data_IF_359657127248
#
_entry.id   IF_359657127248
#
_cell.length_a   1.000
_cell.length_b   1.000
_cell.length_c   1.000
_cell.angle_alpha   90.00
_cell.angle_beta   90.00
_cell.angle_gamma   90.00
#
_symmetry.space_group_name_H-M   'P 1'
#
loop_
_entity.id
_entity.type
_entity.pdbx_description
1 polymer ?
#
# COMPACT_ATOMS: atom_id res chain seq x y z
N UNK A 1 18.32 2.06 -9.66
CA UNK A 1 17.68 3.36 -9.85
C UNK A 1 17.35 3.62 -8.81
N UNK A 2 17.28 5.16 -8.27
CA UNK A 2 16.36 5.67 -7.78
C UNK A 2 14.71 5.61 -7.76
N UNK A 3 14.47 4.93 -7.05
CA UNK A 3 12.89 4.55 -7.28
C UNK A 3 12.20 6.02 -7.42
N UNK A 4 11.07 5.58 -8.23
CA UNK A 4 10.21 6.53 -8.38
C UNK A 4 9.50 7.13 -7.57
N UNK A 5 9.73 8.14 -6.76
CA UNK A 5 9.15 8.75 -5.62
C UNK A 5 8.62 9.77 -6.25
N UNK A 6 7.33 11.00 -5.88
CA UNK A 6 6.59 11.40 -6.21
C UNK A 6 7.69 12.58 -5.28
N UNK A 7 8.22 13.76 -5.48
CA UNK A 7 9.27 13.99 -4.37
C UNK A 7 8.36 15.03 -3.21
N UNK A 8 7.50 15.49 -4.22
CA UNK A 8 6.73 16.83 -2.77
C UNK A 8 5.85 16.08 -2.08
N UNK A 9 5.06 14.74 -2.15
CA UNK A 9 4.14 14.49 -1.62
C UNK A 9 4.63 13.33 -0.29
N UNK A 10 5.89 13.35 -0.81
CA UNK A 10 6.83 12.84 0.59
C UNK A 10 7.31 13.68 1.04
N UNK A 11 8.08 14.36 0.69
CA UNK A 11 8.50 15.48 1.63
C UNK A 11 7.07 15.77 2.31
N UNK A 12 6.33 16.50 2.37
CA UNK A 12 5.10 17.22 2.64
C UNK A 12 4.98 15.94 3.83
N UNK A 13 4.67 14.48 3.36
CA UNK A 13 4.21 13.87 4.72
C UNK A 13 5.22 13.35 5.76
N UNK A 14 6.77 13.39 5.54
CA UNK A 14 8.07 13.62 6.19
C UNK A 14 8.00 15.02 6.92
N UNK A 15 7.10 15.78 6.82
CA UNK A 15 7.38 17.12 7.38
C UNK A 15 6.37 16.78 8.70
N UNK A 16 5.14 16.27 8.64
CA UNK A 16 4.31 15.94 9.74
C UNK A 16 4.67 14.33 10.30
N UNK A 17 4.50 13.56 9.51
CA UNK A 17 4.79 12.31 10.24
C UNK A 17 6.33 11.68 9.29
N UNK A 18 7.43 11.90 10.55
CA UNK A 18 8.97 11.18 10.28
C UNK A 18 8.75 9.39 10.17
N UNK A 19 7.62 9.34 10.53
CA UNK A 19 8.22 7.87 10.43
C UNK A 19 7.46 7.41 9.11
N UNK A 20 6.67 8.44 7.90
CA UNK A 20 6.80 8.02 7.25
C UNK A 20 8.33 7.39 6.13
N UNK A 21 8.34 6.31 5.63
CA UNK A 21 9.46 5.64 4.92
C UNK A 21 9.68 6.15 3.72
N UNK A 22 7.95 5.60 3.01
CA UNK A 22 8.63 5.67 1.28
C UNK A 22 6.48 5.80 1.17
N UNK A 23 6.72 6.42 -0.69
CA UNK A 23 5.09 7.19 -0.87
C UNK A 23 5.49 6.73 -2.17
N UNK A 24 4.37 5.68 -2.63
CA UNK A 24 3.79 5.52 -3.85
C UNK A 24 2.84 6.10 -4.26
N UNK A 25 3.47 7.50 -4.97
CA UNK A 25 1.99 8.53 -5.66
C UNK A 25 1.81 8.14 -6.76
N UNK A 26 2.76 7.59 -7.57
CA UNK A 26 2.37 7.40 -9.15
C UNK A 26 1.64 6.45 -9.28
N UNK A 27 0.91 5.19 -8.38
CA UNK A 27 0.43 4.04 -8.55
C UNK A 27 -1.27 4.68 -9.89
N UNK A 28 -1.16 4.36 -10.86
CA UNK A 28 -2.40 4.45 -11.75
C UNK A 28 -2.64 6.21 -11.67
N UNK A 29 -1.92 6.98 -12.25
CA UNK A 29 -1.81 7.81 -12.42
C UNK A 29 -2.05 8.69 -11.44
N UNK A 30 -1.29 8.13 -10.18
CA UNK A 30 -1.84 9.20 -8.80
C UNK A 30 -3.15 9.01 -8.40
N UNK A 31 -3.93 8.34 -9.00
CA UNK A 31 -5.41 8.13 -8.02
C UNK A 31 -4.91 6.69 -7.15
N UNK A 32 -4.29 5.92 -7.06
CA UNK A 32 -4.07 4.79 -6.37
C UNK A 32 -2.73 5.47 -5.71
N UNK A 33 -2.74 5.59 -4.41
CA UNK A 33 -1.40 5.96 -3.12
C UNK A 33 -1.00 5.07 -2.37
N UNK A 34 0.28 4.46 -2.11
CA UNK A 34 0.43 3.28 -1.25
C UNK A 34 1.76 4.45 -0.33
N UNK A 35 1.18 4.13 1.01
CA UNK A 35 2.31 4.72 1.73
C UNK A 35 3.10 3.60 2.87
N UNK A 36 4.08 3.52 3.52
CA UNK A 36 5.10 3.03 3.99
C UNK A 36 5.36 3.37 5.27
N UNK A 37 4.50 3.02 6.10
CA UNK A 37 5.00 3.57 7.57
C UNK A 37 5.08 3.41 8.72
N UNK A 38 5.98 3.35 9.73
CA UNK A 38 5.82 2.80 11.21
C UNK A 38 4.73 3.43 12.29
N UNK A 39 3.76 2.65 12.33
CA UNK A 39 3.05 2.75 13.42
C UNK A 39 3.42 2.90 15.11
N UNK A 40 3.10 3.85 15.92
CA UNK A 40 3.10 4.22 16.94
C UNK A 40 2.07 3.85 17.84
N UNK A 41 0.89 3.99 17.40
CA UNK A 41 -0.68 3.65 18.10
C UNK A 41 -1.59 3.32 17.07
N UNK A 42 -1.95 2.21 17.79
CA UNK A 42 -3.23 1.87 17.13
C UNK A 42 -4.25 2.95 16.17
N UNK A 43 -4.34 2.67 15.13
CA UNK A 43 -5.14 3.59 14.17
C UNK A 43 -4.31 4.62 13.85
N UNK A 44 -2.83 4.71 13.34
CA UNK A 44 -1.59 5.68 13.07
C UNK A 44 -1.98 5.70 11.73
N UNK A 45 -2.18 4.54 10.88
CA UNK A 45 -2.02 4.42 9.54
C UNK A 45 -3.16 5.45 8.78
N UNK A 46 -4.36 5.41 9.62
CA UNK A 46 -5.82 6.00 9.20
C UNK A 46 -5.04 7.80 9.45
N UNK A 47 -4.84 8.11 10.53
CA UNK A 47 -4.19 9.29 10.65
C UNK A 47 -3.03 10.25 9.49
N UNK A 48 -2.11 9.40 9.09
CA UNK A 48 -1.63 9.59 8.01
C UNK A 48 -2.09 9.19 6.17
N UNK A 49 -3.13 8.66 6.58
CA UNK A 49 -3.37 8.76 5.34
C UNK A 49 -4.85 10.09 5.16
N UNK A 50 -5.21 10.38 5.95
CA UNK A 50 -6.14 11.53 6.40
C UNK A 50 -5.02 12.50 5.88
N UNK A 51 -4.00 12.60 6.60
CA UNK A 51 -3.64 13.93 6.32
C UNK A 51 -2.92 14.16 4.72
N UNK A 52 -2.68 12.84 4.24
CA UNK A 52 -2.33 12.46 2.49
C UNK A 52 -3.58 13.60 1.66
N UNK A 53 -4.63 13.10 1.95
CA UNK A 53 -6.07 13.29 1.50
C UNK A 53 -6.47 14.87 1.87
N UNK A 54 -5.50 15.46 2.62
CA UNK A 54 -5.66 16.82 2.63
C UNK A 54 -4.77 17.81 2.10
N UNK A 55 -3.65 17.15 1.63
CA UNK A 55 -2.32 18.20 0.97
C UNK A 55 -2.76 18.80 -0.48
N UNK A 56 -1.86 19.84 -0.56
CA UNK A 56 -2.25 20.51 -1.90
C UNK A 56 -2.56 19.40 -2.94
N UNK A 57 -1.69 18.08 -2.97
CA UNK A 57 -1.62 16.73 -4.23
C UNK A 57 -2.08 16.00 -3.83
N UNK A 58 -2.49 15.42 -2.81
CA UNK A 58 -3.00 14.53 -2.22
C UNK A 58 -4.65 14.77 -2.47
N UNK A 59 -5.50 15.85 -2.05
CA UNK A 59 -6.90 15.84 -1.86
C UNK A 59 -7.18 15.85 -3.08
N UNK A 60 -7.18 16.26 -4.63
CA UNK A 60 -7.26 16.46 -5.80
C UNK A 60 -7.35 15.33 -6.56
N UNK A 61 -5.89 14.38 -6.33
CA UNK A 61 -5.68 13.54 -7.12
C UNK A 61 -5.80 12.33 -7.13
N UNK A 62 -5.76 12.41 -5.36
CA UNK A 62 -6.10 10.48 -4.56
C UNK A 62 -7.26 9.97 -4.21
N UNK A 63 -7.59 8.75 -4.85
CA UNK A 63 -8.51 8.54 -4.49
C UNK A 63 -8.33 7.10 -3.61
N UNK A 64 -7.71 6.21 -3.94
CA UNK A 64 -7.39 5.60 -3.20
C UNK A 64 -5.91 5.00 -2.36
N UNK A 65 -6.17 4.89 -1.53
CA UNK A 65 -4.65 5.22 0.07
C UNK A 65 -4.65 4.30 0.69
N UNK A 66 -3.34 2.90 0.10
CA UNK A 66 -3.14 1.99 0.85
C UNK A 66 -2.09 2.30 2.01
N UNK A 67 -2.11 2.20 3.36
CA UNK A 67 -1.62 1.99 4.07
C UNK A 67 -1.00 1.06 4.72
N UNK A 68 0.59 0.80 4.21
CA UNK A 68 1.20 -0.67 4.92
C UNK A 68 2.22 -0.55 6.26
N UNK A 69 2.96 -1.33 6.82
CA UNK A 69 4.29 -1.07 7.53
C UNK A 69 5.68 -0.66 6.61
N UNK A 70 6.78 -0.25 7.16
CA UNK A 70 7.47 0.69 7.40
C UNK A 70 8.24 -0.64 6.86
N UNK A 71 8.20 -1.89 6.53
CA UNK A 71 8.89 -3.03 5.97
C UNK A 71 8.15 -3.43 4.68
N UNK A 72 7.05 -3.43 4.38
CA UNK A 72 6.43 -3.12 3.07
C UNK A 72 6.68 -2.39 2.29
N UNK A 73 7.90 -2.72 0.61
CA UNK A 73 7.84 -1.85 -0.20
C UNK A 73 6.79 -1.03 -0.83
N UNK A 74 6.06 -0.11 -0.62
CA UNK A 74 4.92 0.28 -1.83
C UNK A 74 5.24 0.32 -3.28
N UNK A 75 6.19 0.05 -3.70
CA UNK A 75 6.31 -0.27 -5.09
C UNK A 75 6.52 -1.62 -5.69
N UNK A 76 6.57 -2.69 -4.70
CA UNK A 76 6.37 -3.95 -4.43
C UNK A 76 4.77 -4.64 -4.48
N UNK A 77 3.99 -4.74 -5.76
CA UNK A 77 2.45 -5.07 -5.15
C UNK A 77 2.16 -6.13 -4.85
N UNK A 78 3.13 -7.21 -5.32
CA UNK A 78 3.03 -8.34 -3.93
C UNK A 78 2.89 -8.31 -3.00
N UNK A 79 3.87 -7.69 -2.32
CA UNK A 79 4.22 -7.58 -0.72
C UNK A 79 2.75 -6.40 -0.50
N UNK A 80 2.39 -5.41 -0.89
CA UNK A 80 0.81 -4.68 -0.61
C UNK A 80 -0.18 -5.77 -0.62
N UNK A 81 -0.35 -6.51 -1.77
CA UNK A 81 -1.66 -7.97 -1.58
C UNK A 81 -1.32 -7.98 -0.17
N UNK A 82 0.16 -8.79 -0.10
CA UNK A 82 -0.40 -9.68 1.40
C UNK A 82 -0.61 -8.79 2.07
N UNK A 83 0.29 -7.75 2.51
CA UNK A 83 -0.50 -6.81 3.66
C UNK A 83 -2.20 -6.83 3.79
N UNK A 84 -2.43 -6.26 2.37
CA UNK A 84 -4.04 -6.32 2.09
C UNK A 84 -4.76 -6.77 2.65
N UNK A 85 -4.22 -8.85 2.26
CA UNK A 85 -4.67 -10.02 2.51
C UNK A 85 -4.59 -10.45 3.91
N UNK A 86 -3.82 -10.43 4.74
CA UNK A 86 -3.32 -10.59 6.03
C UNK A 86 -3.48 -9.88 7.24
N UNK A 87 -3.77 -8.14 6.89
CA UNK A 87 -3.70 -7.30 7.97
C UNK A 87 -5.06 -6.71 8.15
N UNK A 88 -5.72 -6.66 7.37
CA UNK A 88 -6.99 -5.49 7.19
C UNK A 88 -8.10 -6.15 7.65
N UNK A 89 -8.88 -5.77 8.49
CA UNK A 89 -10.28 -6.27 8.96
C UNK A 89 -11.28 -5.47 8.27
N UNK A 90 -11.77 -5.62 7.13
CA UNK A 90 -13.09 -5.09 6.57
C UNK A 90 -13.77 -4.19 6.92
N UNK A 91 -14.27 -4.58 8.21
CA UNK A 91 -14.94 -3.29 9.11
C UNK A 91 -14.66 -2.48 9.76
N UNK A 92 -13.42 -2.52 9.92
CA UNK A 92 -12.81 -1.68 10.85
C UNK A 92 -11.27 -0.75 10.32
N UNK A 93 -11.14 -1.41 9.28
CA UNK A 93 -9.45 -0.99 8.49
C UNK A 93 -10.21 -0.42 7.33
N UNK A 94 -11.29 -0.45 6.31
CA UNK A 94 -11.46 0.19 5.48
C UNK A 94 -12.62 1.26 5.45
N UNK A 95 -12.08 2.64 4.98
CA UNK A 95 -12.57 3.73 5.38
C UNK A 95 -13.16 4.28 4.24
N UNK A 96 -14.52 4.73 4.05
CA UNK A 96 -15.04 5.19 3.29
C UNK A 96 -15.30 6.95 3.41
N UNK A 97 -14.72 7.68 2.51
CA UNK A 97 -15.75 9.06 2.61
C UNK A 97 -16.36 9.70 1.53
N UNK A 98 -17.74 9.86 1.82
CA UNK A 98 -17.75 9.84 0.21
C UNK A 98 -18.15 11.43 0.12
N UNK A 99 -18.61 11.61 -1.13
CA UNK A 99 -18.51 13.44 -1.57
C UNK A 99 -17.40 13.88 -1.24
N UNK A 100 -16.06 13.52 -1.46
CA UNK A 100 -14.96 14.15 -1.90
C UNK A 100 -14.34 14.85 -2.39
N UNK A 101 -14.03 16.05 -3.00
CA UNK A 101 -13.25 16.62 -4.07
C UNK A 101 -12.46 15.62 -4.49
N UNK A 102 -13.08 15.46 -5.90
CA UNK A 102 -11.46 14.57 -6.60
C UNK A 102 -11.31 15.30 -8.24
N UNK A 103 -10.60 14.26 -8.84
CA UNK A 103 -10.03 14.73 -10.39
C UNK A 103 -11.86 14.79 -11.52
N UNK A 104 -11.71 15.87 -12.12
CA UNK A 104 -12.48 15.41 -12.77
C UNK A 104 -12.32 14.95 -14.14
N UNK A 105 -10.99 14.31 -14.17
CA UNK A 105 -11.06 13.44 -15.32
C UNK A 105 -10.51 12.05 -14.97
N UNK A 106 -10.71 11.28 -14.01
CA UNK A 106 -11.33 10.34 -13.15
C UNK A 106 -12.68 9.33 -13.64
N UNK A 107 -12.86 8.96 -14.72
CA UNK A 107 -14.14 8.42 -14.98
C UNK A 107 -15.15 7.83 -14.18
N UNK A 108 -14.92 7.41 -12.99
CA UNK A 108 -15.90 7.07 -11.57
C UNK A 108 -16.11 8.10 -10.93
N UNK A 109 -15.50 9.32 -11.69
CA UNK A 109 -16.16 10.73 -10.37
C UNK A 109 -17.76 10.57 -11.04
N UNK A 110 -18.59 11.08 -10.11
CA UNK A 110 -20.16 11.30 -10.37
C UNK A 110 -20.43 12.34 -8.92
N UNK A 111 -20.55 13.17 -9.19
CA UNK A 111 -20.40 14.30 -10.44
C UNK A 111 -19.05 14.66 -10.70
N UNK A 112 -18.74 14.86 -12.07
CA UNK A 112 -17.26 14.89 -12.56
C UNK A 112 -16.66 15.86 -11.55
N UNK A 113 -15.22 15.43 -10.56
CA UNK A 113 -14.71 16.25 -9.67
C UNK A 113 -14.94 15.75 -8.41
N UNK A 114 -15.73 15.07 -8.16
CA UNK A 114 -16.52 14.42 -7.11
C UNK A 114 -16.46 13.03 -6.79
N UNK A 115 -16.06 12.34 -5.76
CA UNK A 115 -15.96 11.06 -5.92
C UNK A 115 -15.57 10.16 -4.33
N UNK A 116 -16.14 8.81 -3.83
CA UNK A 116 -15.55 8.28 -2.50
C UNK A 116 -14.28 8.05 -2.86
N UNK A 117 -13.30 9.11 -1.97
CA UNK A 117 -12.38 8.27 -1.19
C UNK A 117 -12.12 6.99 -0.16
N UNK A 118 -11.68 6.05 -0.60
CA UNK A 118 -11.05 4.77 0.03
C UNK A 118 -9.79 4.95 0.78
N UNK A 119 -9.89 4.52 2.33
CA UNK A 119 -8.22 4.34 2.77
C UNK A 119 -8.77 2.82 3.30
N UNK A 120 -7.03 2.53 3.21
CA UNK A 120 -7.52 0.55 3.60
C UNK A 120 -6.03 1.01 4.63
N UNK A 121 -6.28 0.80 5.93
CA UNK A 121 -5.16 0.30 6.74
C UNK A 121 -4.65 -0.66 6.59
N UNK A 122 -3.52 -1.09 6.32
CA UNK A 122 -2.87 -2.48 6.42
C UNK A 122 -1.86 -2.64 7.26
N UNK A 123 -2.11 -1.63 8.44
CA UNK A 123 -0.39 -2.08 9.01
C UNK A 123 -0.74 -2.68 10.01
N UNK A 124 0.26 -3.35 10.69
CA UNK A 124 0.70 -4.26 12.12
C UNK A 124 -0.23 -3.75 12.98
N UNK A 125 -1.47 -4.41 13.95
CA UNK A 125 -1.78 -3.42 14.87
C UNK A 125 -1.10 -3.26 15.88
N UNK A 126 -0.91 -2.10 16.30
CA UNK A 126 -0.43 -1.82 17.75
C UNK A 126 -1.30 -1.31 18.79
N UNK A 127 -1.08 -1.48 19.91
CA UNK A 127 -1.46 -1.19 21.42
C UNK A 127 -2.43 0.89 21.10
N UNK A 128 -3.83 0.99 21.26
CA UNK A 128 -4.37 -0.07 22.28
C UNK A 128 -5.24 -1.34 20.96
N UNK A 129 -4.94 -1.16 19.52
CA UNK A 129 -5.03 -1.94 19.13
C UNK A 129 -4.85 -3.56 19.28
N UNK A 130 -5.27 -4.32 18.93
CA UNK A 130 -5.04 -5.89 19.44
C UNK A 130 -5.33 -6.09 17.82
N UNK A 131 -4.11 -7.44 17.38
CA UNK A 131 -4.10 -8.70 16.21
C UNK A 131 -3.34 -9.85 16.71
N UNK A 132 -3.04 -10.63 15.09
CA UNK A 132 -2.34 -11.49 15.37
C UNK A 132 -0.77 -11.33 14.40
N UNK A 133 0.22 -11.80 15.14
CA UNK A 133 1.25 -11.58 14.27
C UNK A 133 1.28 -12.73 12.60
N UNK A 134 1.87 -11.62 11.53
CA UNK A 134 1.71 -11.97 10.80
C UNK A 134 3.34 -12.25 9.92
N UNK A 135 3.54 -13.25 9.09
CA UNK A 135 4.68 -12.80 8.53
C UNK A 135 4.79 -13.25 6.87
N UNK A 136 5.44 -12.71 6.11
CA UNK A 136 5.59 -12.46 5.13
C UNK A 136 6.45 -14.04 4.27
N UNK A 137 6.14 -14.86 4.09
CA UNK A 137 7.21 -15.83 3.97
C UNK A 137 8.42 -15.61 2.80
N UNK A 138 9.52 -15.91 2.86
CA UNK A 138 10.56 -16.21 2.09
C UNK A 138 10.59 -17.07 1.30
N UNK A 139 11.20 -17.14 0.33
CA UNK A 139 11.80 -18.65 -0.51
C UNK A 139 12.30 -19.62 0.34
N UNK A 140 11.81 -20.71 0.69
CA UNK A 140 12.54 -21.73 1.17
C UNK A 140 13.88 -22.11 1.10
N UNK A 141 14.55 -22.43 2.50
CA UNK A 141 16.70 -22.20 1.32
C UNK A 141 16.95 -23.42 0.69
N UNK A 142 15.61 -24.30 0.60
CA UNK A 142 16.00 -25.17 -0.54
C UNK A 142 15.24 -25.17 -1.86
N UNK A 143 14.66 -23.63 -2.20
CA UNK A 143 14.47 -23.68 -3.65
C UNK A 143 14.97 -23.75 -4.57
N UNK A 144 16.45 -23.77 -4.49
CA UNK A 144 17.53 -23.46 -5.46
C UNK A 144 17.54 -25.54 -5.88
N UNK A 145 17.49 -25.80 -4.84
CA UNK A 145 17.69 -27.46 -5.01
C UNK A 145 16.61 -28.12 -5.40
N UNK A 146 15.48 -27.45 -5.78
CA UNK A 146 14.39 -27.99 -5.73
C UNK A 146 13.78 -27.78 -7.05
N UNK A 147 13.89 -26.29 -7.16
CA UNK A 147 14.35 -25.67 -8.86
C UNK A 147 14.93 -26.59 -9.86
N UNK A 148 15.90 -26.73 -9.38
CA UNK A 148 17.25 -27.24 -10.38
C UNK A 148 17.18 -28.82 -10.79
N UNK A 149 16.27 -29.64 -9.35
CA UNK A 149 15.78 -30.69 -9.76
C UNK A 149 14.91 -31.00 -10.73
N UNK A 150 13.78 -30.21 -10.26
CA UNK A 150 12.42 -30.18 -11.23
C UNK A 150 13.12 -29.59 -13.11
N UNK A 151 13.53 -28.61 -13.41
CA UNK A 151 14.37 -28.24 -14.48
C UNK A 151 14.76 -29.67 -15.16
N UNK A 152 15.82 -30.34 -14.37
CA UNK A 152 16.28 -31.28 -15.02
C UNK A 152 16.21 -32.54 -15.29
N UNK A 153 14.64 -32.99 -14.50
CA UNK A 153 13.88 -33.91 -14.19
C UNK A 153 12.76 -33.62 -16.07
N UNK A 154 12.44 -32.33 -16.06
CA UNK A 154 11.08 -31.90 -17.19
C UNK A 154 12.03 -32.13 -18.17
N UNK A 155 13.08 -31.78 -18.69
CA UNK A 155 14.56 -31.81 -19.76
C UNK A 155 14.95 -33.13 -20.41
N UNK A 156 14.70 -34.19 -18.85
CA UNK A 156 14.96 -35.33 -19.14
C UNK A 156 13.99 -36.28 -19.58
N UNK A 157 12.21 -35.57 -19.61
CA UNK A 157 10.89 -36.75 -19.87
C UNK A 157 10.42 -36.12 -21.34
N UNK A 158 11.12 -34.72 -21.50
CA UNK A 158 10.74 -33.65 -22.77
C UNK A 158 11.54 -34.42 -24.08
N UNK A 159 12.80 -35.31 -23.40
CA UNK A 159 13.80 -36.00 -24.45
C UNK A 159 12.70 -37.56 -25.38
N UNK A 160 11.48 -36.61 -26.11
CA UNK A 160 11.40 -37.68 -27.19
C UNK A 160 11.17 -36.34 -28.26
#
# INVERSE_FOLDING_TARGET
MPIQVFPPIQAAQKGYFPEVVAVNAMYTHGIGVIVSTKSRLGGYGKAVAMRLLSTPHGMPYSKIVIIVDEFVDPFNLPQVMWALTTRVRPSKDVILIPWAPGMPLDPSSEPAGMHTKLIIDATTPVAPDVGRETELLDVPVKTDYWTNYLKNTVRNMGGR
#
